data_IF_370475179578
#
_entry.id   IF_370475179578
#
_cell.length_a   1.000
_cell.length_b   1.000
_cell.length_c   1.000
_cell.angle_alpha   90.00
_cell.angle_beta   90.00
_cell.angle_gamma   90.00
#
_symmetry.space_group_name_H-M   'P 1'
#
loop_
_entity.id
_entity.type
_entity.pdbx_description
1 polymer ?
#
# COMPACT_ATOMS: atom_id res chain seq x y z
N UNK A 1 -14.08 -19.10 13.06
CA UNK A 1 -12.98 -17.87 12.37
C UNK A 1 -13.75 -16.37 13.08
N UNK A 2 -13.09 -15.70 13.33
CA UNK A 2 -13.51 -14.23 14.08
C UNK A 2 -14.62 -13.82 12.68
N UNK A 3 -15.83 -13.17 13.13
CA UNK A 3 -16.55 -12.57 12.42
C UNK A 3 -15.75 -11.02 11.29
N UNK A 4 -14.86 -10.71 12.08
CA UNK A 4 -13.83 -10.09 10.78
C UNK A 4 -12.82 -10.75 9.71
N UNK A 5 -12.88 -11.69 10.02
CA UNK A 5 -12.54 -12.83 8.58
C UNK A 5 -13.19 -13.13 8.05
N UNK A 6 -14.61 -13.31 8.26
CA UNK A 6 -15.64 -13.92 6.90
C UNK A 6 -16.24 -12.96 6.19
N UNK A 7 -15.70 -11.90 5.93
CA UNK A 7 -15.66 -11.06 4.68
C UNK A 7 -14.80 -9.86 4.39
N UNK A 8 -13.34 -10.48 4.68
CA UNK A 8 -12.41 -9.87 3.99
C UNK A 8 -12.44 -10.31 2.04
N UNK A 9 -13.16 -11.50 1.68
CA UNK A 9 -13.11 -11.19 0.11
C UNK A 9 -14.12 -9.94 -0.87
N UNK A 10 -15.14 -10.00 0.13
CA UNK A 10 -16.03 -8.63 0.01
C UNK A 10 -15.18 -7.55 0.17
N UNK A 11 -14.76 -7.11 0.94
CA UNK A 11 -13.93 -5.89 1.07
C UNK A 11 -12.57 -5.75 0.41
N UNK A 12 -12.01 -7.02 -0.27
CA UNK A 12 -11.21 -7.09 -1.21
C UNK A 12 -11.90 -6.61 -2.71
N UNK A 13 -13.49 -6.91 -3.29
CA UNK A 13 -13.70 -6.68 -4.07
C UNK A 13 -14.02 -5.45 -4.31
N UNK A 14 -14.53 -5.08 -2.87
CA UNK A 14 -15.19 -3.44 -2.71
C UNK A 14 -13.65 -2.39 -3.51
N UNK A 15 -12.87 -3.11 -2.55
CA UNK A 15 -11.34 -2.27 -2.79
C UNK A 15 -10.84 -2.11 -3.77
N UNK A 16 -10.45 -3.40 -4.91
CA UNK A 16 -10.17 -3.78 -6.44
C UNK A 16 -11.34 -2.78 -7.30
N UNK A 17 -12.56 -3.05 -6.90
CA UNK A 17 -13.62 -2.60 -7.71
C UNK A 17 -13.57 -0.94 -7.99
N UNK A 18 -13.65 -0.18 -6.73
CA UNK A 18 -13.82 1.45 -5.81
C UNK A 18 -12.96 2.06 -4.99
N UNK A 19 -11.81 1.48 -4.71
CA UNK A 19 -10.98 1.47 -4.03
C UNK A 19 -11.20 1.75 -2.77
N UNK A 20 -12.49 1.33 -2.29
CA UNK A 20 -12.86 1.51 -0.69
C UNK A 20 -11.93 0.81 0.35
N UNK A 21 -11.13 1.72 1.33
CA UNK A 21 -10.68 1.08 2.34
C UNK A 21 -10.66 0.02 2.78
N UNK A 22 -10.01 -1.15 3.07
CA UNK A 22 -9.77 -2.55 3.54
C UNK A 22 -9.85 -2.06 5.13
N UNK A 23 -9.78 -1.06 5.58
CA UNK A 23 -9.63 -1.41 7.14
C UNK A 23 -9.09 -2.58 7.57
N UNK A 24 -8.05 -2.84 7.32
CA UNK A 24 -6.81 -3.66 8.15
C UNK A 24 -5.65 -2.92 9.36
N UNK A 25 -6.34 -3.46 10.69
CA UNK A 25 -5.59 -2.19 11.81
C UNK A 25 -3.94 -3.27 12.06
N UNK A 26 -4.18 -4.60 12.08
CA UNK A 26 -3.27 -5.21 12.59
C UNK A 26 -2.81 -6.79 12.00
N UNK A 27 -1.81 -6.95 12.48
CA UNK A 27 -1.84 -8.69 11.77
C UNK A 27 -2.52 -9.70 12.50
N UNK A 28 -3.46 -9.73 12.67
CA UNK A 28 -4.29 -10.60 13.31
C UNK A 28 -5.22 -11.83 12.21
N UNK A 29 -4.62 -11.33 10.87
CA UNK A 29 -5.45 -12.14 9.51
C UNK A 29 -4.05 -12.61 9.02
N UNK A 30 -3.01 -13.02 9.88
CA UNK A 30 -2.06 -14.23 9.21
C UNK A 30 -1.12 -14.54 10.57
N UNK A 31 -0.73 -15.44 9.89
CA UNK A 31 0.27 -16.73 11.10
C UNK A 31 1.14 -15.67 11.28
N UNK A 32 2.19 -15.27 12.05
CA UNK A 32 3.18 -14.39 12.14
C UNK A 32 4.15 -15.18 12.73
N UNK A 33 4.10 -16.33 13.16
CA UNK A 33 4.98 -16.94 13.93
C UNK A 33 6.23 -17.20 12.61
N UNK A 34 6.15 -17.18 11.94
CA UNK A 34 7.88 -16.94 10.81
C UNK A 34 7.73 -16.32 10.29
N UNK A 35 7.81 -14.74 11.16
CA UNK A 35 7.65 -13.34 10.68
C UNK A 35 9.46 -13.29 11.70
N UNK A 36 10.67 -12.83 11.16
CA UNK A 36 11.44 -12.34 11.91
C UNK A 36 10.98 -10.45 12.67
N UNK A 37 11.63 -10.71 13.91
CA UNK A 37 11.65 -9.14 14.79
C UNK A 37 11.09 -8.34 13.54
N UNK A 38 12.44 -8.02 12.88
CA UNK A 38 12.40 -6.99 12.24
C UNK A 38 11.30 -6.73 10.40
N UNK A 39 10.99 -8.20 10.45
CA UNK A 39 9.54 -8.34 9.03
C UNK A 39 8.58 -7.82 9.79
N UNK A 40 8.21 -8.00 11.09
CA UNK A 40 7.04 -7.77 12.12
C UNK A 40 6.89 -6.01 12.04
N UNK A 41 7.99 -5.62 12.46
CA UNK A 41 7.88 -4.02 12.67
C UNK A 41 7.75 -3.40 10.72
N UNK A 42 8.09 -3.93 10.00
CA UNK A 42 8.16 -3.78 8.84
C UNK A 42 6.63 -3.37 8.16
N UNK A 43 6.19 -4.84 8.64
CA UNK A 43 4.95 -4.51 8.72
C UNK A 43 3.79 -4.12 9.19
N UNK A 44 4.06 -3.75 10.48
CA UNK A 44 3.53 -3.18 11.18
C UNK A 44 3.46 -1.89 11.13
N UNK A 45 4.74 -1.44 10.48
CA UNK A 45 4.96 0.34 9.97
C UNK A 45 3.69 0.25 8.74
N UNK A 46 3.95 -0.59 7.66
CA UNK A 46 3.60 -0.03 6.55
C UNK A 46 1.67 -0.47 6.75
N UNK A 47 1.47 -1.27 7.37
CA UNK A 47 0.22 -1.14 8.26
C UNK A 47 -0.22 0.43 8.52
N UNK A 48 0.45 0.94 9.21
CA UNK A 48 0.14 2.67 9.44
C UNK A 48 0.37 3.43 8.65
N UNK A 49 0.23 3.18 6.94
CA UNK A 49 0.39 4.17 5.97
C UNK A 49 -1.05 4.35 5.60
N UNK A 50 -1.35 5.12 5.72
CA UNK A 50 -2.95 5.87 5.65
C UNK A 50 -3.31 5.55 4.08
N UNK A 51 -4.34 5.11 3.73
CA UNK A 51 -5.61 4.75 2.54
C UNK A 51 -5.25 5.70 1.55
N UNK A 52 -4.91 5.70 0.40
CA UNK A 52 -4.57 6.96 -0.60
C UNK A 52 -2.96 7.67 -0.13
N UNK A 53 -2.55 7.11 0.84
CA UNK A 53 -1.16 7.70 0.94
C UNK A 53 0.15 6.82 1.10
N UNK A 54 1.51 7.02 0.15
CA UNK A 54 2.52 6.73 0.24
C UNK A 54 3.45 7.08 1.48
N UNK A 55 4.39 5.99 1.94
CA UNK A 55 5.81 6.56 2.31
C UNK A 55 6.39 5.70 1.83
N UNK A 56 8.11 6.40 1.48
CA UNK A 56 9.44 5.75 1.51
C UNK A 56 9.68 4.45 2.17
N UNK A 57 10.84 3.97 1.77
CA UNK A 57 11.63 2.75 2.48
C UNK A 57 12.32 3.88 3.61
N UNK A 58 12.57 4.71 3.64
CA UNK A 58 13.23 5.58 4.71
C UNK A 58 12.33 5.84 5.65
N UNK A 59 11.02 6.04 5.59
CA UNK A 59 10.47 6.27 6.84
C UNK A 59 9.74 5.33 7.44
N UNK A 60 9.63 4.18 6.60
CA UNK A 60 9.61 2.64 7.06
C UNK A 60 10.91 2.52 7.91
N UNK A 61 12.24 2.98 7.76
CA UNK A 61 13.59 2.52 8.56
C UNK A 61 13.36 3.02 9.75
N UNK A 62 12.68 4.05 9.36
CA UNK A 62 12.89 4.89 10.85
C UNK A 62 11.81 4.29 12.15
N UNK A 63 10.88 4.39 11.20
CA UNK A 63 9.66 3.66 12.46
C UNK A 63 10.22 2.40 12.86
N UNK A 64 10.97 1.16 12.60
CA UNK A 64 11.45 0.01 12.68
C UNK A 64 12.83 0.80 14.04
N UNK A 65 13.19 1.88 14.04
CA UNK A 65 14.18 2.04 14.82
C UNK A 65 15.71 1.77 14.11
N UNK A 66 15.69 1.14 12.66
CA UNK A 66 16.60 1.19 12.00
C UNK A 66 16.85 2.34 10.86
N UNK A 67 17.07 3.27 11.09
CA UNK A 67 17.25 5.12 10.06
C UNK A 67 18.18 4.37 8.87
N UNK A 68 19.27 3.43 8.85
CA UNK A 68 19.99 2.74 7.45
C UNK A 68 19.06 1.86 6.84
N UNK A 69 18.34 1.54 7.75
CA UNK A 69 18.08 -0.25 7.09
C UNK A 69 17.03 -0.20 5.45
N UNK A 70 17.02 0.78 4.87
CA UNK A 70 15.83 0.85 3.87
C UNK A 70 16.29 -0.30 2.81
N UNK A 71 17.06 -1.09 2.65
CA UNK A 71 17.56 -2.01 1.55
C UNK A 71 16.80 -3.60 2.78
N UNK A 72 17.24 -3.41 3.80
CA UNK A 72 16.57 -4.67 4.61
C UNK A 72 15.33 -4.16 4.48
N UNK A 73 14.19 -3.24 4.48
CA UNK A 73 12.89 -2.84 4.67
C UNK A 73 12.17 -3.16 3.17
N UNK A 74 12.91 -3.18 2.02
CA UNK A 74 12.53 -3.71 1.23
C UNK A 74 12.78 -5.10 0.77
N UNK A 75 13.82 -5.74 1.14
CA UNK A 75 13.63 -7.05 0.97
C UNK A 75 12.89 -7.67 1.81
N UNK A 76 12.45 -6.86 3.30
CA UNK A 76 11.15 -7.51 3.74
C UNK A 76 9.92 -7.71 3.21
N UNK A 77 9.46 -6.35 2.36
CA UNK A 77 8.10 -6.66 1.97
C UNK A 77 8.14 -6.64 0.69
N UNK A 78 9.54 -7.68 0.06
CA UNK A 78 9.37 -8.38 -1.11
C UNK A 78 8.68 -9.46 -0.50
N UNK A 79 9.55 -9.65 0.59
CA UNK A 79 8.45 -11.57 1.24
C UNK A 79 7.36 -11.10 2.34
N UNK A 80 6.51 -9.86 1.80
CA UNK A 80 5.72 -10.16 2.39
C UNK A 80 4.74 -11.33 1.85
N UNK A 81 3.97 -11.90 2.63
CA UNK A 81 2.86 -13.11 1.82
C UNK A 81 1.56 -12.89 1.74
N UNK A 82 1.23 -11.76 1.82
CA UNK A 82 -0.28 -11.10 1.62
C UNK A 82 -0.04 -9.42 1.55
N UNK A 83 0.10 -9.30 -0.03
CA UNK A 83 -0.16 -7.99 -0.62
C UNK A 83 -1.38 -7.56 -0.55
N UNK A 84 -1.76 -5.80 -0.52
CA UNK A 84 -2.69 -5.71 -0.22
C UNK A 84 -3.58 -5.39 0.76
N UNK A 85 -3.31 -6.35 1.73
CA UNK A 85 -3.77 -6.39 3.13
C UNK A 85 -2.89 -5.86 4.08
N UNK A 86 -1.72 -6.69 3.86
CA UNK A 86 -0.06 -5.79 4.34
C UNK A 86 0.38 -4.61 3.08
N UNK A 87 -0.40 -3.37 3.28
CA UNK A 87 -0.25 -2.50 1.77
C UNK A 87 1.45 -1.79 1.22
N UNK A 88 1.95 -3.47 1.00
CA UNK A 88 3.05 -2.60 0.23
C UNK A 88 3.44 -1.79 -1.02
N UNK A 89 2.18 -1.95 -1.79
CA UNK A 89 1.95 -1.11 -2.84
C UNK A 89 2.59 0.52 -2.73
N UNK A 90 2.09 0.70 -1.16
CA UNK A 90 2.00 2.15 -0.74
C UNK A 90 3.56 2.65 -0.19
N UNK A 91 4.36 1.76 -0.48
CA UNK A 91 5.86 2.20 -0.13
C UNK A 91 6.25 2.17 -1.82
N UNK A 92 7.09 3.46 -1.71
CA UNK A 92 7.58 3.90 -2.44
C UNK A 92 9.32 4.67 -2.67
N UNK A 93 9.81 4.41 -3.62
CA UNK A 93 11.41 5.04 -3.73
C UNK A 93 11.02 6.85 -4.04
N UNK A 94 12.29 7.15 -3.45
CA UNK A 94 12.22 8.67 -3.35
C UNK A 94 11.90 9.62 -4.96
N UNK A 95 12.04 8.20 -5.71
CA UNK A 95 12.74 9.11 -6.97
C UNK A 95 11.89 8.03 -8.67
N UNK A 96 10.84 7.08 -7.59
CA UNK A 96 10.03 6.23 -8.74
C UNK A 96 8.89 5.42 -7.87
N UNK A 97 8.50 4.70 -8.24
CA UNK A 97 7.62 3.57 -7.58
C UNK A 97 8.59 2.56 -6.92
N UNK A 98 9.25 2.20 -7.74
CA UNK A 98 10.10 1.21 -7.25
C UNK A 98 9.74 -0.27 -7.20
N UNK A 99 10.02 -1.87 -7.29
CA UNK A 99 9.61 -2.45 -7.41
C UNK A 99 8.66 -3.14 -6.32
N UNK A 100 7.94 -4.58 -6.98
CA UNK A 100 6.44 -4.67 -6.15
C UNK A 100 6.72 -6.23 -6.47
N UNK A 101 6.48 -6.98 -5.21
CA UNK A 101 6.15 -8.50 -4.73
C UNK A 101 7.70 -9.16 -5.07
N UNK A 102 8.37 -8.64 -5.38
CA UNK A 102 10.35 -8.89 -5.95
C UNK A 102 10.22 -9.02 -7.14
N UNK A 103 9.94 -8.49 -8.06
CA UNK A 103 10.08 -7.24 -9.63
C UNK A 103 10.54 -6.13 -8.74
N UNK A 104 11.15 -5.65 -10.05
CA UNK A 104 11.68 -4.30 -10.28
C UNK A 104 11.78 -3.40 -11.57
N UNK A 105 11.26 -4.25 -12.42
CA UNK A 105 11.36 -4.19 -13.99
C UNK A 105 10.11 -2.73 -14.08
N UNK A 106 10.54 -1.46 -14.25
CA UNK A 106 9.54 -0.66 -14.39
C UNK A 106 8.21 -1.01 -15.50
N UNK A 107 8.65 -1.70 -16.11
CA UNK A 107 7.70 -1.85 -17.47
C UNK A 107 6.83 -3.43 -17.26
N UNK A 108 7.32 -4.08 -16.11
CA UNK A 108 6.62 -5.06 -15.34
C UNK A 108 5.46 -5.16 -14.92
N UNK A 109 4.42 -6.29 -14.85
CA UNK A 109 3.46 -6.56 -14.77
C UNK A 109 3.05 -5.95 -13.61
N UNK A 110 3.87 -6.21 -12.32
CA UNK A 110 3.91 -6.35 -10.92
C UNK A 110 3.75 -4.96 -10.34
N UNK A 111 5.07 -4.12 -11.47
CA UNK A 111 4.99 -2.38 -11.06
C UNK A 111 4.00 -2.21 -11.44
N UNK A 112 3.45 -2.19 -12.86
CA UNK A 112 2.48 -1.77 -13.18
C UNK A 112 0.97 -2.36 -12.59
N UNK A 113 1.07 -3.24 -11.66
CA UNK A 113 -0.09 -3.27 -10.81
C UNK A 113 -0.37 -2.46 -9.47
N UNK A 114 1.44 -2.47 -9.13
CA UNK A 114 1.55 -1.58 -8.15
C UNK A 114 1.11 0.30 -8.22
N UNK A 115 1.54 0.46 -9.78
CA UNK A 115 0.43 1.75 -9.98
C UNK A 115 -0.84 1.74 -10.01
N UNK A 116 -1.63 0.48 -10.58
CA UNK A 116 -3.09 0.75 -10.62
C UNK A 116 -3.28 0.49 -8.66
N UNK A 117 -2.76 -0.09 -8.06
CA UNK A 117 -3.42 -0.04 -6.94
C UNK A 117 -2.90 1.36 -5.87
N UNK A 118 -2.23 1.87 -6.24
CA UNK A 118 -1.97 3.36 -5.75
C UNK A 118 -3.06 4.04 -6.55
N UNK A 119 -3.23 4.19 -7.97
CA UNK A 119 -4.56 4.41 -8.63
C UNK A 119 -5.64 4.73 -8.04
N UNK A 120 -6.24 3.41 -7.71
CA UNK A 120 -7.57 2.91 -7.23
C UNK A 120 -7.55 3.39 -5.41
N UNK A 121 -6.77 4.04 -4.86
CA UNK A 121 -6.83 4.40 -3.30
C UNK A 121 -6.86 6.38 -3.69
N UNK A 122 -6.13 6.77 -4.93
CA UNK A 122 -6.14 8.10 -5.22
C UNK A 122 -7.35 8.03 -5.64
N UNK A 123 -7.98 7.62 -6.47
CA UNK A 123 -9.18 7.66 -7.31
C UNK A 123 -10.47 7.97 -6.06
N UNK A 124 -10.44 7.23 -4.73
CA UNK A 124 -11.64 7.33 -3.73
C UNK A 124 -11.12 8.28 -2.82
N UNK A 125 -10.04 8.87 -3.17
CA UNK A 125 -9.84 10.39 -2.21
C UNK A 125 -10.74 11.43 -3.19
N UNK A 126 -10.41 11.44 -4.38
CA UNK A 126 -10.93 12.53 -5.64
C UNK A 126 -12.03 11.86 -6.26
N UNK A 127 -13.30 11.50 -5.96
CA UNK A 127 -14.60 11.43 -6.37
C UNK A 127 -14.51 12.38 -7.72
N UNK A 128 -14.05 11.84 -8.83
CA UNK A 128 -14.13 12.11 -10.06
C UNK A 128 -15.35 13.14 -10.22
N UNK A 129 -15.33 14.51 -10.28
CA UNK A 129 -16.92 15.07 -10.85
C UNK A 129 -16.65 16.36 -11.72
N UNK A 130 -17.09 14.49 -13.07
CA UNK A 130 -16.68 15.41 -14.60
C UNK A 130 -17.24 16.65 -15.20
N UNK A 131 -18.53 17.01 -13.95
CA UNK A 131 -19.05 18.40 -14.20
C UNK A 131 -18.33 19.50 -13.53
N UNK A 132 -17.20 19.62 -12.72
CA UNK A 132 -16.45 20.53 -12.59
C UNK A 132 -15.24 21.10 -13.09
N UNK A 133 -14.95 19.76 -14.19
CA UNK A 133 -13.78 20.12 -14.93
C UNK A 133 -13.82 21.77 -16.02
N UNK A 134 -15.24 22.30 -16.42
CA UNK A 134 -15.76 23.43 -16.60
C UNK A 134 -15.75 24.50 -15.68
N UNK A 135 -15.80 24.40 -14.51
CA UNK A 135 -15.95 25.69 -13.53
C UNK A 135 -14.25 26.15 -13.31
N UNK A 136 -13.37 25.03 -12.96
CA UNK A 136 -12.15 25.34 -12.50
C UNK A 136 -11.30 26.13 -13.50
N UNK A 137 -11.64 26.00 -15.12
CA UNK A 137 -11.05 26.60 -16.09
C UNK A 137 -11.48 28.18 -16.14
N UNK A 138 -12.34 27.89 -15.89
CA UNK A 138 -13.06 29.91 -15.76
C UNK A 138 -12.90 31.11 -14.64
N UNK A 139 -11.84 30.22 -13.64
CA UNK A 139 -11.45 31.42 -12.48
C UNK A 139 -10.12 31.70 -12.21
N UNK A 140 -9.03 31.42 -13.74
CA UNK A 140 -7.82 32.08 -13.29
C UNK A 140 -7.94 32.90 -14.85
N UNK A 141 -8.59 33.31 -14.95
CA UNK A 141 -8.79 34.91 -16.12
C UNK A 141 -9.30 35.96 -15.50
#
# INVERSE_FOLDING_TARGET
MPPSIMNIAGRLLRYLENGLPLQIGDLSLVDSSQFSAFQKSVYEAALKIPHGETRTYSWIAMRTGSPLAMRAVGQALKKNPIPILIPCHRVVSMKNIGGFMGMTDPSGREVELKRKLIGIENDYLNPYFPFMEGFIATSAA
#
